data_IF_785036329520
#
_entry.id   IF_785036329520
#
_cell.length_a   1.000
_cell.length_b   1.000
_cell.length_c   1.000
_cell.angle_alpha   90.00
_cell.angle_beta   90.00
_cell.angle_gamma   90.00
#
_symmetry.space_group_name_H-M   'P 1'
#
loop_
_entity.id
_entity.type
_entity.pdbx_description
1 polymer ?
#
# COMPACT_ATOMS: atom_id res chain seq x y z
N UNK A 1 15.75 -8.31 28.73
CA UNK A 1 15.36 -8.73 27.61
C UNK A 1 14.02 -8.10 27.22
N UNK A 2 14.15 -6.75 26.99
CA UNK A 2 13.32 -5.42 27.24
C UNK A 2 14.28 -4.32 26.40
N UNK A 3 14.03 -3.57 25.93
CA UNK A 3 12.92 -2.92 24.81
C UNK A 3 13.45 -3.07 22.76
N UNK A 4 12.54 -4.08 22.44
CA UNK A 4 12.57 -3.86 21.11
C UNK A 4 11.79 -2.74 20.60
N UNK A 5 12.48 -1.14 20.56
CA UNK A 5 12.09 -0.11 20.35
C UNK A 5 10.70 0.04 19.04
N UNK A 6 9.71 -1.08 19.05
CA UNK A 6 8.62 -0.93 18.09
C UNK A 6 8.59 0.61 18.17
N UNK A 7 9.25 1.40 17.33
CA UNK A 7 8.73 3.05 17.46
C UNK A 7 7.34 2.87 17.01
N UNK A 8 6.78 3.43 17.90
CA UNK A 8 5.36 3.97 17.48
C UNK A 8 5.11 4.44 16.43
N UNK A 9 4.97 3.72 15.34
CA UNK A 9 4.27 4.53 13.43
C UNK A 9 3.67 5.16 13.76
N UNK A 10 3.86 6.49 13.81
CA UNK A 10 2.90 7.39 14.03
C UNK A 10 2.19 7.61 12.96
N UNK A 11 0.74 8.42 13.03
CA UNK A 11 -0.19 8.32 11.50
C UNK A 11 0.26 8.88 10.81
N UNK A 12 1.27 9.35 10.83
CA UNK A 12 1.91 10.60 9.62
C UNK A 12 2.76 9.25 9.16
N UNK A 13 3.39 8.96 9.61
CA UNK A 13 4.30 7.11 9.35
C UNK A 13 3.21 6.39 8.24
N UNK A 14 1.85 6.48 9.12
CA UNK A 14 1.70 5.07 8.50
C UNK A 14 0.37 5.74 6.91
N UNK A 15 -0.02 7.07 7.17
CA UNK A 15 -0.30 7.24 5.98
C UNK A 15 0.98 8.00 4.70
N UNK A 16 1.96 8.39 5.23
CA UNK A 16 2.96 8.11 4.35
C UNK A 16 3.47 6.62 3.66
N UNK A 17 3.27 5.64 4.43
CA UNK A 17 3.12 4.45 3.88
C UNK A 17 2.06 3.59 3.14
N UNK A 18 0.78 4.16 3.53
CA UNK A 18 -0.61 3.99 2.33
C UNK A 18 -0.01 4.78 1.03
N UNK A 19 0.54 6.30 1.12
CA UNK A 19 0.95 6.87 -0.18
C UNK A 19 1.78 5.96 -1.30
N UNK A 20 2.73 5.28 0.05
CA UNK A 20 4.04 4.89 -1.24
C UNK A 20 3.36 3.63 -1.73
N UNK A 21 2.54 2.92 -1.07
CA UNK A 21 2.06 1.36 -1.61
C UNK A 21 1.08 2.00 -2.42
N UNK A 22 0.52 2.69 -2.66
CA UNK A 22 -0.52 3.04 -3.66
C UNK A 22 0.10 3.76 -5.01
N UNK A 23 1.42 4.49 -4.28
CA UNK A 23 2.17 4.78 -5.93
C UNK A 23 2.76 3.43 -6.74
N UNK A 24 3.69 2.97 -5.80
CA UNK A 24 3.63 1.48 -6.26
C UNK A 24 2.85 0.60 -7.11
N UNK A 25 1.68 0.64 -6.86
CA UNK A 25 0.57 -0.13 -7.24
C UNK A 25 0.44 0.72 -8.15
N UNK A 26 0.01 2.31 -8.68
CA UNK A 26 -0.07 2.91 -9.75
C UNK A 26 1.13 2.82 -10.97
N UNK A 27 2.43 2.57 -10.12
CA UNK A 27 3.75 2.60 -11.29
C UNK A 27 3.70 1.12 -11.73
N UNK A 28 3.30 -0.02 -11.22
CA UNK A 28 2.83 -1.22 -11.33
C UNK A 28 1.71 -1.37 -12.65
N UNK A 29 0.89 -0.39 -12.63
CA UNK A 29 -0.11 -0.58 -13.53
C UNK A 29 -0.01 0.45 -14.67
N UNK A 30 0.89 0.99 -14.50
CA UNK A 30 1.29 2.10 -15.60
C UNK A 30 2.13 1.35 -16.51
N UNK A 31 3.11 0.34 -15.64
CA UNK A 31 4.16 -0.57 -16.60
C UNK A 31 3.33 -1.66 -17.34
N UNK A 32 2.38 -1.85 -16.91
CA UNK A 32 1.66 -3.30 -17.53
C UNK A 32 0.93 -2.83 -18.65
N UNK A 33 0.39 -1.42 -18.52
CA UNK A 33 -0.46 -1.06 -19.60
C UNK A 33 0.59 -0.71 -20.72
N UNK A 34 1.71 -0.28 -20.60
CA UNK A 34 2.59 -0.77 -21.71
C UNK A 34 3.05 -1.23 -22.04
N UNK A 35 3.55 -2.24 -21.43
CA UNK A 35 3.66 -4.14 -22.19
C UNK A 35 2.53 -4.48 -22.48
N UNK A 36 1.44 -4.29 -22.35
CA UNK A 36 0.05 -4.45 -22.99
C UNK A 36 0.22 -3.52 -24.67
N UNK A 37 0.30 -2.73 -24.25
CA UNK A 37 0.23 -1.75 -25.67
C UNK A 37 1.57 -1.86 -26.66
N UNK A 38 2.84 -2.04 -26.31
CA UNK A 38 4.13 -2.66 -27.01
C UNK A 38 4.05 -3.61 -27.46
N UNK A 39 4.03 -4.76 -27.06
CA UNK A 39 3.62 -6.15 -27.08
C UNK A 39 2.66 -6.90 -28.36
N UNK A 40 3.06 -7.38 -29.31
CA UNK A 40 2.25 -7.90 -30.33
C UNK A 40 1.29 -9.18 -29.70
N UNK A 41 1.67 -9.67 -28.75
CA UNK A 41 0.79 -10.70 -28.03
C UNK A 41 1.04 -10.47 -26.35
N UNK A 42 -0.21 -10.54 -25.32
CA UNK A 42 -0.04 -10.50 -23.83
C UNK A 42 0.18 -11.87 -23.51
N UNK A 43 1.86 -11.70 -22.80
CA UNK A 43 1.92 -12.99 -21.68
C UNK A 43 1.05 -12.77 -20.62
N UNK A 44 -0.65 -13.55 -20.73
CA UNK A 44 -1.32 -13.83 -19.34
C UNK A 44 -0.92 -14.06 -18.27
N UNK A 45 0.20 -14.97 -18.34
CA UNK A 45 0.73 -14.98 -16.55
C UNK A 45 1.52 -14.30 -16.15
N UNK A 46 2.22 -13.39 -16.90
CA UNK A 46 2.82 -12.19 -16.59
C UNK A 46 1.92 -11.39 -15.97
N UNK A 47 1.00 -11.27 -16.76
CA UNK A 47 -0.30 -10.26 -16.31
C UNK A 47 -0.82 -10.73 -14.87
N UNK A 48 -1.12 -11.96 -15.20
CA UNK A 48 -2.15 -12.32 -13.75
C UNK A 48 -1.03 -11.76 -12.44
N UNK A 49 0.00 -11.84 -12.69
CA UNK A 49 1.49 -12.12 -11.41
C UNK A 49 0.79 -10.51 -11.22
N UNK A 50 1.64 -9.27 -12.22
CA UNK A 50 1.21 -8.48 -12.02
C UNK A 50 0.13 -7.97 -11.46
N UNK A 51 -0.83 -8.52 -11.71
CA UNK A 51 -2.51 -8.09 -11.02
C UNK A 51 -2.21 -8.51 -9.29
N UNK A 52 -1.91 -9.57 -9.27
CA UNK A 52 -1.87 -9.78 -8.05
C UNK A 52 -0.80 -9.28 -7.19
N UNK A 53 0.45 -8.51 -7.63
CA UNK A 53 1.01 -7.72 -7.25
C UNK A 53 0.63 -5.95 -6.81
N UNK A 54 -0.05 -5.92 -7.73
CA UNK A 54 -1.05 -4.55 -7.65
C UNK A 54 -1.92 -5.14 -6.48
N UNK A 55 -2.66 -6.09 -6.27
CA UNK A 55 -3.83 -6.17 -5.43
C UNK A 55 -3.12 -6.32 -3.73
N UNK A 56 -2.32 -7.42 -3.65
CA UNK A 56 -1.21 -6.93 -2.59
C UNK A 56 -0.92 -5.27 -1.84
N UNK A 57 -0.31 -4.54 -3.33
CA UNK A 57 0.16 -3.39 -2.85
C UNK A 57 -1.14 -2.36 -2.23
N UNK A 58 -2.16 -2.30 -2.89
CA UNK A 58 -3.37 -1.97 -2.65
C UNK A 58 -4.23 -1.99 -1.43
N UNK A 59 -4.23 -3.79 -1.04
CA UNK A 59 -3.90 -4.19 0.54
C UNK A 59 -3.25 -3.89 1.62
N UNK A 60 -1.95 -3.45 1.78
CA UNK A 60 -1.16 -2.57 2.13
C UNK A 60 -1.29 -1.30 2.51
N UNK A 61 -1.40 -0.24 1.22
CA UNK A 61 -2.19 0.70 1.48
C UNK A 61 -3.34 1.06 2.36
N UNK A 62 -4.77 0.26 1.55
CA UNK A 62 -5.55 0.54 2.51
C UNK A 62 -5.23 -0.15 4.29
N UNK A 63 -5.00 -1.21 4.26
CA UNK A 63 -4.55 -1.16 6.02
C UNK A 63 -3.45 -0.20 6.91
N UNK A 64 -2.53 0.39 5.83
CA UNK A 64 -2.03 1.23 6.70
C UNK A 64 -3.22 2.49 6.69
N UNK A 65 -3.87 3.10 6.02
CA UNK A 65 -4.87 4.13 6.00
C UNK A 65 -5.97 3.66 7.41
N UNK A 66 -6.22 2.39 7.51
CA UNK A 66 -7.23 2.05 8.21
C UNK A 66 -6.46 2.16 10.12
N UNK A 67 -5.60 2.12 9.88
CA UNK A 67 -4.76 1.72 10.70
C UNK A 67 -4.36 3.34 11.56
N UNK A 68 -4.30 4.16 10.46
CA UNK A 68 -4.23 5.64 11.18
C UNK A 68 -5.38 6.14 11.27
N UNK A 69 -6.36 5.57 10.87
CA UNK A 69 -7.88 5.77 11.08
C UNK A 69 -7.92 5.56 12.76
N UNK A 70 -8.07 4.44 12.65
CA UNK A 70 -8.29 3.25 14.17
C UNK A 70 -7.55 4.43 15.47
N UNK A 71 -5.96 5.12 14.99
CA UNK A 71 -4.84 5.83 16.06
C UNK A 71 -5.75 6.90 16.02
N UNK A 72 -6.38 7.89 14.89
CA UNK A 72 -6.99 9.17 15.45
C UNK A 72 -8.08 9.36 16.11
N UNK A 73 -9.00 7.90 15.76
CA UNK A 73 -10.45 7.90 16.86
C UNK A 73 -9.92 7.61 18.32
N UNK A 74 -8.95 6.97 18.48
CA UNK A 74 -8.50 6.89 20.43
C UNK A 74 -7.70 7.90 20.33
N UNK A 75 -7.03 8.73 19.82
CA UNK A 75 -6.32 10.00 20.33
C UNK A 75 -7.19 10.89 20.58
N UNK A 76 -8.38 10.81 19.57
CA UNK A 76 -9.37 11.33 20.03
C UNK A 76 -10.39 11.35 21.19
N UNK A 77 -10.65 9.94 21.42
CA UNK A 77 -11.90 10.25 22.52
C UNK A 77 -10.63 9.99 23.43
N UNK A 78 -9.25 9.61 24.02
CA UNK A 78 -8.44 10.39 25.36
C UNK A 78 -8.53 11.74 25.72
N UNK A 79 -9.36 12.72 24.66
CA UNK A 79 -8.98 14.27 24.93
C UNK A 79 -9.86 14.54 25.42
N UNK A 80 -11.35 14.12 25.02
CA UNK A 80 -12.71 14.12 25.54
C UNK A 80 -12.77 13.57 26.69
#
# INVERSE_FOLDING_TARGET
MTDINEAETSTHDLLNQATEWLQYARGLTELLAELVHESDTVDCNRMAMGLEAISALTRLGVRCTAEAHARLTWERAGRA
#
